data_IF_248376680653
#
_entry.id   IF_248376680653
#
_cell.length_a   1.000
_cell.length_b   1.000
_cell.length_c   1.000
_cell.angle_alpha   90.00
_cell.angle_beta   90.00
_cell.angle_gamma   90.00
#
_symmetry.space_group_name_H-M   'P 1'
#
loop_
_entity.id
_entity.type
_entity.pdbx_description
1 polymer ?
#
# COMPACT_ATOMS: atom_id res chain seq x y z
N UNK A 1 23.56 43.35 -11.83
CA UNK A 1 23.73 42.66 -10.25
C UNK A 1 22.89 43.71 -9.25
N UNK A 2 24.28 44.83 -9.47
CA UNK A 2 23.88 46.46 -8.26
C UNK A 2 22.44 46.63 -8.13
N UNK A 3 21.15 46.54 -9.11
CA UNK A 3 20.14 47.23 -8.98
C UNK A 3 19.32 46.29 -8.62
N UNK A 4 19.51 45.31 -8.73
CA UNK A 4 18.29 43.91 -7.69
C UNK A 4 18.66 43.92 -6.40
N UNK A 5 20.07 44.24 -6.12
CA UNK A 5 20.29 43.97 -4.65
C UNK A 5 19.90 45.27 -4.27
N UNK A 6 19.87 46.35 -4.59
CA UNK A 6 19.31 47.78 -3.82
C UNK A 6 17.96 48.01 -3.89
N UNK A 7 17.19 47.06 -5.04
CA UNK A 7 15.75 46.95 -5.19
C UNK A 7 15.41 46.22 -3.80
N UNK A 8 16.31 44.95 -3.68
CA UNK A 8 15.62 43.87 -2.71
C UNK A 8 16.24 44.91 -0.67
N UNK A 9 16.83 45.17 -0.94
CA UNK A 9 17.51 45.99 0.41
C UNK A 9 16.20 47.30 0.69
N UNK A 10 15.79 47.85 -0.29
CA UNK A 10 15.33 49.17 -0.29
C UNK A 10 13.56 48.75 0.16
N UNK A 11 12.76 47.33 -0.14
CA UNK A 11 11.85 46.81 0.49
C UNK A 11 11.81 45.48 0.77
N UNK A 12 12.76 45.39 2.05
CA UNK A 12 13.22 44.56 2.56
C UNK A 12 11.89 43.87 3.52
N UNK A 13 11.54 44.61 3.90
CA UNK A 13 10.01 44.40 5.21
C UNK A 13 8.79 43.73 4.27
N UNK A 14 8.47 44.48 3.17
CA UNK A 14 7.92 43.54 2.13
C UNK A 14 7.79 42.48 1.92
N UNK A 15 9.17 42.40 1.27
CA UNK A 15 9.94 40.92 0.68
C UNK A 15 9.81 39.69 1.96
N UNK A 16 10.21 40.05 3.15
CA UNK A 16 9.93 39.41 4.36
C UNK A 16 8.64 38.84 4.29
N UNK A 17 7.82 39.83 5.08
CA UNK A 17 5.95 39.54 4.75
C UNK A 17 5.67 38.89 3.42
N UNK A 18 5.84 39.00 2.21
CA UNK A 18 5.33 38.42 1.07
C UNK A 18 6.05 36.61 1.58
N UNK A 19 7.49 36.47 1.50
CA UNK A 19 7.46 35.00 1.94
C UNK A 19 7.01 34.72 3.05
N UNK A 20 6.46 35.09 4.87
CA UNK A 20 6.39 34.52 5.42
C UNK A 20 5.01 34.42 4.72
N UNK A 21 4.04 35.35 4.15
CA UNK A 21 2.55 34.30 3.56
C UNK A 21 2.79 33.51 2.98
N UNK A 22 3.91 33.26 2.11
CA UNK A 22 3.90 32.34 0.75
C UNK A 22 4.38 31.17 1.91
N UNK A 23 5.26 31.62 2.91
CA UNK A 23 5.58 29.99 3.43
C UNK A 23 4.46 29.50 4.89
N UNK A 24 3.68 30.49 4.97
CA UNK A 24 2.47 29.64 5.56
C UNK A 24 1.69 29.17 4.75
N UNK A 25 0.98 29.75 3.32
CA UNK A 25 0.33 29.13 2.51
C UNK A 25 0.56 27.60 1.87
N UNK A 26 2.31 27.68 1.83
CA UNK A 26 3.05 26.44 1.45
C UNK A 26 2.68 25.62 2.38
N UNK A 27 2.43 25.51 3.61
CA UNK A 27 2.55 24.84 4.59
C UNK A 27 1.16 24.32 4.88
N UNK A 28 0.00 25.47 4.82
CA UNK A 28 -0.97 25.19 4.82
C UNK A 28 -1.46 23.89 3.23
N UNK A 29 -0.74 24.54 2.25
CA UNK A 29 -1.02 23.26 0.77
C UNK A 29 -0.32 21.93 0.88
N UNK A 30 0.82 22.19 2.16
CA UNK A 30 1.50 20.80 1.86
C UNK A 30 0.89 19.61 2.63
N UNK A 31 -0.57 19.91 3.17
CA UNK A 31 -1.01 18.80 3.87
C UNK A 31 -2.11 18.14 2.67
N UNK A 32 -2.52 19.06 1.44
CA UNK A 32 -3.30 18.46 0.65
C UNK A 32 -2.48 17.44 -0.32
N UNK A 33 -1.35 17.26 -0.40
CA UNK A 33 -0.54 16.22 -1.35
C UNK A 33 -0.78 15.11 -0.68
N UNK A 34 -1.22 14.25 -1.33
CA UNK A 34 -1.10 12.76 -1.16
C UNK A 34 0.08 11.95 -1.83
N UNK A 35 0.11 10.86 -0.65
CA UNK A 35 1.53 10.21 -0.63
C UNK A 35 1.41 8.65 -1.83
N UNK A 36 2.18 8.89 -2.54
CA UNK A 36 2.31 7.89 -3.79
C UNK A 36 3.05 6.59 -3.43
N UNK A 37 2.21 5.18 -3.11
CA UNK A 37 2.54 3.99 -2.35
C UNK A 37 2.60 3.17 -3.72
N UNK A 38 2.57 3.54 -4.86
CA UNK A 38 2.90 2.62 -6.16
C UNK A 38 4.45 3.21 -6.40
N UNK A 39 5.57 2.20 -6.18
CA UNK A 39 6.78 2.23 -6.48
C UNK A 39 7.41 2.18 -8.41
N UNK A 40 6.31 1.52 -8.78
CA UNK A 40 6.66 1.40 -10.66
C UNK A 40 6.67 2.20 -10.94
N UNK A 41 5.68 3.55 -10.40
CA UNK A 41 5.38 4.96 -10.81
C UNK A 41 6.71 5.99 -11.01
N UNK A 42 8.02 5.68 -9.99
CA UNK A 42 9.04 6.46 -9.80
C UNK A 42 10.61 5.73 -11.08
N UNK A 43 9.90 4.52 -11.93
CA UNK A 43 10.83 3.60 -12.30
C UNK A 43 11.11 4.45 -14.21
N UNK A 44 11.64 4.33 -14.22
CA UNK A 44 12.21 4.95 -16.35
C UNK A 44 11.43 4.52 -16.58
N UNK A 45 10.51 4.87 -17.78
CA UNK A 45 9.56 4.17 -18.28
C UNK A 45 10.01 3.95 -19.92
N UNK A 46 11.34 4.22 -19.83
CA UNK A 46 12.13 3.00 -21.51
C UNK A 46 12.71 2.31 -20.94
N UNK A 47 13.07 1.76 -19.63
CA UNK A 47 13.55 0.64 -18.72
C UNK A 47 13.06 -0.43 -19.83
N UNK A 48 13.84 -2.16 -19.44
CA UNK A 48 13.46 -3.02 -20.24
C UNK A 48 12.25 -3.45 -18.99
N UNK A 49 12.66 -3.13 -17.98
CA UNK A 49 11.63 -3.90 -16.81
C UNK A 49 10.16 -3.18 -16.46
N UNK A 50 10.50 -1.86 -17.09
CA UNK A 50 9.23 -1.03 -17.10
C UNK A 50 8.41 -1.33 -17.96
N UNK A 51 8.61 -1.77 -19.19
CA UNK A 51 8.30 -2.36 -20.78
C UNK A 51 7.83 -3.91 -20.00
N UNK A 52 8.05 -4.86 -19.47
CA UNK A 52 7.97 -6.00 -19.46
C UNK A 52 6.72 -5.96 -18.25
N UNK A 53 6.62 -4.95 -17.40
CA UNK A 53 4.96 -4.87 -16.24
C UNK A 53 3.95 -4.35 -16.96
N UNK A 54 4.56 -3.57 -17.93
CA UNK A 54 3.51 -3.44 -18.44
C UNK A 54 2.64 -4.15 -19.55
N UNK A 55 3.16 -4.91 -20.46
CA UNK A 55 2.87 -5.62 -21.34
C UNK A 55 2.00 -6.65 -20.34
N UNK A 56 2.86 -7.18 -19.74
CA UNK A 56 2.14 -8.44 -18.40
C UNK A 56 0.83 -7.82 -18.12
N UNK A 57 0.89 -6.36 -17.52
CA UNK A 57 -0.48 -5.96 -17.10
C UNK A 57 -1.88 -5.69 -18.34
N UNK A 58 -0.75 -5.34 -19.37
CA UNK A 58 -2.24 -5.10 -20.32
C UNK A 58 -2.77 -6.88 -21.11
N UNK A 59 -1.70 -7.96 -21.73
CA UNK A 59 -1.88 -8.88 -21.75
C UNK A 59 -3.28 -10.04 -20.61
N UNK A 60 -2.79 -10.09 -19.73
CA UNK A 60 -2.82 -10.84 -18.80
C UNK A 60 -4.78 -10.64 -18.24
N UNK A 61 -4.85 -9.08 -17.65
CA UNK A 61 -5.55 -8.46 -17.23
C UNK A 61 -5.66 -8.67 -15.76
N UNK A 62 -6.11 -7.90 -14.66
CA UNK A 62 -5.91 -7.97 -13.45
C UNK A 62 -4.81 -7.43 -12.73
N UNK A 63 -5.03 -7.07 -11.84
CA UNK A 63 -4.07 -6.37 -10.96
C UNK A 63 -3.53 -7.64 -10.05
N UNK A 64 -2.09 -7.55 -9.98
CA UNK A 64 -1.15 -8.66 -9.51
C UNK A 64 -0.97 -8.45 -8.33
N UNK A 65 -1.09 -9.23 -7.33
CA UNK A 65 -1.10 -9.05 -5.62
C UNK A 65 0.52 -8.11 -5.69
N UNK A 66 -0.10 -6.64 -5.38
CA UNK A 66 0.71 -5.88 -5.09
C UNK A 66 1.27 -5.62 -3.21
N UNK A 67 0.62 -5.93 -2.82
CA UNK A 67 0.77 -5.47 -1.47
C UNK A 67 0.63 -7.47 -0.22
N UNK A 68 1.32 -7.13 0.63
CA UNK A 68 1.26 -8.29 1.94
C UNK A 68 0.94 -7.41 2.92
N UNK A 69 -0.06 -8.19 4.04
CA UNK A 69 -0.16 -7.96 5.10
C UNK A 69 0.11 -9.06 6.39
N UNK A 70 0.82 -9.49 7.04
CA UNK A 70 1.20 -10.24 7.92
C UNK A 70 0.73 -9.75 9.47
N UNK A 71 -0.58 -10.76 9.63
CA UNK A 71 -1.07 -10.31 11.28
C UNK A 71 -0.43 -11.32 12.04
N UNK A 72 -0.34 -11.26 12.98
CA UNK A 72 0.37 -11.72 14.24
C UNK A 72 -0.14 -12.34 15.17
N UNK A 73 0.23 -13.34 15.44
CA UNK A 73 -0.43 -14.27 16.53
C UNK A 73 -1.78 -14.14 17.07
N UNK A 74 -2.15 -14.99 15.59
CA UNK A 74 -3.48 -15.03 15.23
C UNK A 74 -3.96 -16.60 14.97
N UNK A 75 -4.88 -17.19 15.43
CA UNK A 75 -5.28 -18.45 14.75
C UNK A 75 -5.99 -18.43 12.93
N UNK A 76 -6.00 -19.47 12.86
CA UNK A 76 -6.61 -19.71 11.42
C UNK A 76 -7.74 -18.92 11.53
N UNK A 77 -8.64 -19.32 12.06
CA UNK A 77 -10.26 -18.85 12.27
C UNK A 77 -10.04 -17.23 12.28
N UNK A 78 -9.03 -16.48 13.23
CA UNK A 78 -9.36 -15.15 13.40
C UNK A 78 -8.36 -14.92 12.17
N UNK A 79 -7.69 -15.43 11.60
CA UNK A 79 -7.41 -15.03 10.14
C UNK A 79 -8.24 -15.25 9.13
N UNK A 80 -8.56 -15.93 9.03
CA UNK A 80 -9.90 -16.26 8.38
C UNK A 80 -10.86 -14.58 8.07
N UNK A 81 -11.59 -14.43 9.37
CA UNK A 81 -12.21 -13.23 9.91
C UNK A 81 -11.38 -11.91 9.14
N UNK A 82 -10.02 -11.87 9.71
CA UNK A 82 -9.32 -10.55 9.02
C UNK A 82 -9.20 -10.52 7.64
N UNK A 83 -9.15 -11.58 7.20
CA UNK A 83 -9.35 -11.97 4.98
C UNK A 83 -10.40 -11.11 4.81
N UNK A 84 -11.88 -11.72 5.79
CA UNK A 84 -13.04 -11.12 5.16
C UNK A 84 -13.03 -9.61 5.31
N UNK A 85 -12.44 -9.26 6.52
CA UNK A 85 -12.70 -7.64 6.69
C UNK A 85 -11.74 -6.65 5.73
N UNK A 86 -10.76 -7.65 5.59
CA UNK A 86 -9.34 -6.55 4.58
C UNK A 86 -10.13 -6.74 3.08
N UNK A 87 -10.68 -7.81 2.57
CA UNK A 87 -11.53 -7.85 1.38
C UNK A 87 -12.53 -7.29 1.93
N UNK A 88 -13.33 -6.45 2.35
CA UNK A 88 -14.21 -5.87 2.34
C UNK A 88 -13.87 -4.36 2.63
N UNK A 89 -12.53 -3.67 2.76
CA UNK A 89 -12.24 -2.61 2.07
C UNK A 89 -12.05 -2.01 1.48
N UNK A 90 -12.27 -0.77 1.53
CA UNK A 90 -12.38 0.42 0.40
C UNK A 90 -10.92 -0.10 -0.43
N UNK A 91 -11.17 0.05 -1.76
CA UNK A 91 -9.77 0.02 -2.86
C UNK A 91 -9.00 -1.68 -2.42
N UNK A 92 -9.23 -2.48 -1.61
CA UNK A 92 -9.08 -3.70 -2.13
C UNK A 92 -9.59 -4.27 -2.73
N UNK A 93 -9.21 -5.07 -4.57
CA UNK A 93 -9.71 -5.17 -5.56
C UNK A 93 -9.91 -7.60 -4.94
N UNK A 94 -9.06 -7.92 -4.25
CA UNK A 94 -8.62 -9.40 -3.80
C UNK A 94 -7.49 -9.67 -2.77
N UNK A 95 -8.36 -10.70 -2.04
CA UNK A 95 -7.48 -11.10 -0.76
C UNK A 95 -7.04 -12.70 -0.96
N UNK A 96 -5.83 -12.71 -1.09
CA UNK A 96 -5.86 -14.57 -1.38
C UNK A 96 -4.54 -14.77 0.24
N UNK A 97 -4.80 -16.18 0.69
CA UNK A 97 -4.52 -16.74 1.54
C UNK A 97 -4.76 -18.22 1.48
N UNK A 98 -4.37 -18.96 2.92
CA UNK A 98 -3.87 -20.63 2.91
C UNK A 98 -5.46 -21.08 2.15
N UNK A 99 -6.69 -20.35 2.38
CA UNK A 99 -7.89 -21.55 2.20
C UNK A 99 -7.99 -21.44 0.79
N UNK A 100 -7.29 -20.30 -0.03
CA UNK A 100 -8.08 -20.76 -1.81
C UNK A 100 -6.55 -21.42 -2.32
N UNK A 101 -6.00 -22.00 -1.60
CA UNK A 101 -4.88 -22.94 -1.94
C UNK A 101 -5.15 -24.27 -1.66
N UNK A 102 -5.38 -24.58 -0.16
CA UNK A 102 -5.76 -25.81 0.09
C UNK A 102 -7.42 -26.04 -0.18
N UNK A 103 -8.72 -24.78 0.18
CA UNK A 103 -9.78 -25.32 0.24
C UNK A 103 -9.85 -24.83 1.58
N UNK A 104 -11.50 -23.66 1.56
CA UNK A 104 -11.46 -23.69 3.08
C UNK A 104 -12.45 -25.20 3.90
N UNK A 105 -12.82 -26.09 3.52
CA UNK A 105 -12.84 -26.94 3.90
C UNK A 105 -12.04 -28.07 5.00
N UNK A 106 -11.10 -28.45 3.60
CA UNK A 106 -9.71 -28.78 4.86
C UNK A 106 -9.26 -28.15 5.47
N UNK A 107 -8.95 -26.76 5.64
CA UNK A 107 -8.65 -25.87 6.70
C UNK A 107 -9.09 -25.38 7.68
N UNK A 108 -10.49 -26.00 7.56
CA UNK A 108 -11.33 -25.74 8.80
C UNK A 108 -11.43 -27.24 9.63
N UNK A 109 -11.34 -28.46 8.93
CA UNK A 109 -11.99 -29.93 9.29
C UNK A 109 -10.37 -30.66 9.66
N UNK A 110 -9.29 -29.98 9.21
CA UNK A 110 -8.17 -31.35 9.01
C UNK A 110 -7.25 -30.01 9.91
N UNK A 111 -6.53 -30.83 11.31
CA UNK A 111 -5.56 -30.24 12.26
C UNK A 111 -4.25 -29.89 11.30
N UNK A 112 -4.21 -28.49 11.66
CA UNK A 112 -2.63 -27.97 10.81
C UNK A 112 -1.18 -28.83 10.53
N UNK A 113 -1.33 -29.81 11.20
CA UNK A 113 -0.77 -30.84 11.01
C UNK A 113 -0.05 -31.82 10.71
N UNK A 114 -1.80 -32.12 10.14
CA UNK A 114 -1.63 -33.07 9.13
C UNK A 114 -1.68 -32.42 7.82
N UNK A 115 -1.76 -31.41 7.42
CA UNK A 115 -1.49 -30.32 6.35
C UNK A 115 -0.19 -30.55 5.42
N UNK A 116 -0.11 -30.73 4.24
CA UNK A 116 1.45 -30.16 3.30
C UNK A 116 2.38 -29.01 4.31
N UNK A 117 3.37 -29.47 5.27
CA UNK A 117 3.63 -28.41 5.63
C UNK A 117 4.80 -27.57 4.84
N UNK A 118 4.75 -28.25 4.06
CA UNK A 118 5.70 -26.70 2.84
C UNK A 118 4.86 -25.73 2.22
N UNK A 119 3.49 -26.11 2.27
CA UNK A 119 2.44 -25.18 1.72
C UNK A 119 1.96 -24.30 2.77
N UNK A 120 1.96 -25.32 4.06
CA UNK A 120 1.31 -24.42 5.24
C UNK A 120 2.61 -23.13 5.76
N UNK A 121 3.46 -23.47 5.75
CA UNK A 121 4.42 -22.92 6.18
C UNK A 121 4.66 -21.46 5.46
N UNK A 122 4.37 -22.06 4.30
CA UNK A 122 4.52 -20.23 3.09
C UNK A 122 3.34 -19.34 3.49
N UNK A 123 2.40 -19.37 4.57
CA UNK A 123 1.34 -18.24 4.43
C UNK A 123 0.91 -18.81 5.97
N UNK A 124 1.02 -19.98 6.85
CA UNK A 124 1.21 -19.49 8.34
C UNK A 124 2.16 -20.13 8.96
N UNK A 125 2.79 -19.42 10.08
CA UNK A 125 4.11 -19.74 10.98
C UNK A 125 3.89 -19.11 12.27
N UNK A 126 4.34 -19.96 13.63
CA UNK A 126 4.18 -19.09 14.59
C UNK A 126 3.07 -18.63 14.79
N UNK A 127 2.01 -18.98 14.63
CA UNK A 127 0.35 -18.37 14.82
C UNK A 127 0.46 -16.69 13.74
N UNK A 128 1.73 -16.61 13.07
CA UNK A 128 1.59 -15.39 12.08
C UNK A 128 0.57 -16.32 10.88
N UNK A 129 0.27 -15.32 10.02
CA UNK A 129 -0.63 -15.45 8.76
C UNK A 129 0.08 -14.03 8.14
N UNK A 130 0.34 -14.88 6.57
CA UNK A 130 0.95 -13.69 5.50
C UNK A 130 -0.59 -13.61 4.23
N UNK A 131 -1.05 -12.90 4.08
CA UNK A 131 -1.97 -12.15 3.24
C UNK A 131 -1.12 -11.72 2.23
N UNK A 132 -1.67 -12.04 0.79
CA UNK A 132 -1.85 -11.44 -0.41
C UNK A 132 -2.32 -10.79 -0.96
N UNK A 133 -2.26 -9.41 -1.10
CA UNK A 133 -3.38 -8.31 -1.47
C UNK A 133 -3.35 -7.88 -2.90
N UNK A 134 -4.72 -7.40 -3.64
CA UNK A 134 -4.58 -7.00 -4.40
C UNK A 134 -5.09 -5.54 -4.19
N UNK A 135 -4.06 -4.38 -4.45
CA UNK A 135 -5.30 -3.32 -4.37
C UNK A 135 -5.07 -1.96 -5.36
N UNK A 136 -6.69 -1.86 -5.82
CA UNK A 136 -6.87 -0.81 -6.65
C UNK A 136 -5.93 0.47 -7.12
N UNK A 137 -5.43 0.29 -8.39
CA UNK A 137 -4.08 1.30 -8.91
C UNK A 137 -5.37 3.06 -8.43
N UNK A 138 -4.33 4.06 -8.21
CA UNK A 138 -4.59 5.06 -7.74
C UNK A 138 -5.87 5.35 -5.86
N UNK A 139 -5.97 3.62 -5.74
CA UNK A 139 -6.71 3.82 -4.34
C UNK A 139 -5.67 3.46 -3.15
N UNK A 140 -4.63 3.10 -3.64
CA UNK A 140 -3.72 2.80 -2.59
C UNK A 140 -3.63 3.66 -1.06
N UNK A 141 -3.38 4.90 -0.94
CA UNK A 141 -3.89 5.67 0.38
C UNK A 141 -4.99 4.77 1.00
N UNK A 142 -6.35 5.16 0.30
CA UNK A 142 -7.02 4.67 1.06
C UNK A 142 -7.71 3.07 1.70
N UNK A 143 -6.77 2.13 0.93
CA UNK A 143 -6.66 0.59 0.87
C UNK A 143 -5.85 0.62 2.45
N UNK A 144 -4.51 1.10 2.18
CA UNK A 144 -3.83 1.30 3.52
C UNK A 144 -4.08 1.54 4.48
N UNK A 145 -4.62 2.81 4.43
CA UNK A 145 -5.51 3.20 5.77
C UNK A 145 -6.53 2.47 6.37
N UNK A 146 -7.47 2.04 5.33
CA UNK A 146 -8.60 0.76 5.73
C UNK A 146 -8.19 -0.33 6.12
N UNK A 147 -6.70 -0.76 6.01
CA UNK A 147 -6.26 -2.17 6.42
C UNK A 147 -5.39 -1.65 7.81
N UNK A 148 -5.08 -0.62 7.82
CA UNK A 148 -3.87 -0.69 9.06
C UNK A 148 -5.35 0.02 10.44
N UNK A 149 -6.59 0.28 9.84
CA UNK A 149 -7.86 0.46 11.16
C UNK A 149 -7.76 -0.97 11.27
N UNK A 150 -7.97 -1.28 10.46
CA UNK A 150 -8.22 -2.91 10.54
C UNK A 150 -7.66 -3.98 11.60
N UNK A 151 -6.01 -3.64 10.64
CA UNK A 151 -5.27 -4.68 11.76
C UNK A 151 -4.77 -3.92 12.99
N UNK A 152 -5.20 -2.58 13.42
CA UNK A 152 -4.75 -2.17 14.72
C UNK A 152 -3.52 -1.14 14.74
N UNK A 153 -2.93 -1.17 13.67
CA UNK A 153 -1.67 -0.41 13.91
C UNK A 153 -2.09 1.39 13.72
#
# INVERSE_FOLDING_TARGET
MEWFSRAVINHKKGIIALFAVAAVLGGILSVFVSVNYNTVDYLPSDAQSTTAIRIMKDEFGGEMPNARVMLTNVSIHEALEYKAKIAAAEGVAAVTWLDDVIGLDPLKTTPVEFLDASIVESYYRDNNALMSLTIESGKEQAAVGAIYEIIGE
#
